data_IF_844332894296
#
_entry.id   IF_844332894296
#
_cell.length_a   1.000
_cell.length_b   1.000
_cell.length_c   1.000
_cell.angle_alpha   90.00
_cell.angle_beta   90.00
_cell.angle_gamma   90.00
#
_symmetry.space_group_name_H-M   'P 1'
#
loop_
_entity.id
_entity.type
_entity.pdbx_description
1 polymer ?
#
# COMPACT_ATOMS: atom_id res chain seq x y z
N UNK A 1 17.06 7.32 -14.29
CA UNK A 1 15.95 6.63 -13.81
C UNK A 1 16.43 5.11 -13.28
N UNK A 2 16.60 4.26 -15.04
CA UNK A 2 17.09 3.20 -14.57
C UNK A 2 18.06 2.12 -13.68
N UNK A 3 18.90 3.03 -13.55
CA UNK A 3 20.10 3.10 -12.24
C UNK A 3 19.95 3.25 -10.86
N UNK A 4 19.10 3.77 -11.00
CA UNK A 4 18.70 4.38 -8.96
C UNK A 4 18.70 2.94 -8.12
N UNK A 5 19.47 3.05 -7.17
CA UNK A 5 20.14 2.63 -6.08
C UNK A 5 18.49 1.54 -5.81
N UNK A 6 17.98 1.77 -5.38
CA UNK A 6 16.38 1.17 -5.21
C UNK A 6 15.88 0.00 -6.28
N UNK A 7 16.18 0.38 -7.69
CA UNK A 7 15.38 -0.47 -8.87
C UNK A 7 16.87 -1.46 -8.70
N UNK A 8 17.97 -1.03 -8.84
CA UNK A 8 19.26 -2.04 -9.24
C UNK A 8 19.07 -2.70 -8.02
N UNK A 9 18.71 -2.45 -6.56
CA UNK A 9 19.06 -3.74 -5.52
C UNK A 9 17.40 -4.66 -5.35
N UNK A 10 16.06 -3.86 -6.16
CA UNK A 10 15.45 -4.40 -6.44
C UNK A 10 15.44 -5.68 -7.86
N UNK A 11 15.86 -5.44 -8.61
CA UNK A 11 16.69 -5.93 -9.69
C UNK A 11 17.19 -7.04 -9.28
N UNK A 12 18.40 -6.92 -8.64
CA UNK A 12 19.71 -7.76 -8.04
C UNK A 12 19.04 -8.48 -7.08
N UNK A 13 17.90 -8.19 -6.41
CA UNK A 13 17.35 -9.57 -5.13
C UNK A 13 16.26 -10.22 -6.21
N UNK A 14 15.69 -10.12 -7.15
CA UNK A 14 14.82 -10.91 -7.53
C UNK A 14 15.39 -11.34 -8.69
N UNK A 15 16.48 -11.51 -9.21
CA UNK A 15 17.23 -12.03 -9.58
C UNK A 15 18.26 -13.31 -8.90
N UNK A 16 18.77 -12.89 -8.00
CA UNK A 16 19.36 -13.74 -6.96
C UNK A 16 18.13 -14.93 -6.30
N UNK A 17 17.28 -14.27 -6.04
CA UNK A 17 16.11 -15.23 -5.48
C UNK A 17 15.68 -15.96 -6.58
N UNK A 18 15.76 -15.88 -7.53
CA UNK A 18 15.35 -16.40 -9.17
C UNK A 18 16.51 -17.56 -9.06
N UNK A 19 17.28 -17.03 -9.59
CA UNK A 19 18.67 -18.18 -9.62
C UNK A 19 18.99 -19.25 -8.30
N UNK A 20 19.06 -18.43 -6.88
CA UNK A 20 19.25 -19.41 -6.16
C UNK A 20 17.89 -20.21 -5.80
N UNK A 21 16.68 -20.25 -5.95
CA UNK A 21 15.71 -21.09 -6.29
C UNK A 21 15.42 -21.51 -4.18
N UNK A 22 14.88 -22.46 -4.08
CA UNK A 22 13.62 -22.56 -2.52
C UNK A 22 14.77 -22.52 -1.88
N UNK A 23 15.96 -23.81 -2.17
CA UNK A 23 16.50 -24.75 -1.52
C UNK A 23 17.81 -23.43 -1.06
N UNK A 24 18.34 -22.96 -1.96
CA UNK A 24 19.67 -21.21 -1.85
C UNK A 24 18.67 -20.52 -0.88
N UNK A 25 17.50 -20.50 -0.31
CA UNK A 25 16.45 -19.57 0.23
C UNK A 25 17.01 -19.95 1.33
N UNK A 26 16.30 -21.30 2.25
CA UNK A 26 16.49 -22.02 3.41
C UNK A 26 17.24 -21.75 4.41
N UNK A 27 18.51 -21.31 4.14
CA UNK A 27 19.23 -21.31 5.28
C UNK A 27 18.86 -19.60 5.50
N UNK A 28 18.58 -18.88 5.32
CA UNK A 28 18.16 -17.32 5.16
C UNK A 28 16.47 -16.99 5.38
N UNK A 29 15.99 -18.56 5.80
CA UNK A 29 14.57 -18.18 6.03
C UNK A 29 14.18 -17.77 7.79
N UNK A 30 15.32 -18.18 8.68
CA UNK A 30 15.35 -17.83 10.40
C UNK A 30 15.24 -16.07 10.15
N UNK A 31 15.64 -15.49 9.17
CA UNK A 31 16.01 -13.84 9.40
C UNK A 31 15.03 -13.69 8.32
N UNK A 32 14.65 -13.85 7.49
CA UNK A 32 13.66 -13.18 6.70
C UNK A 32 12.35 -13.80 6.49
N UNK A 33 12.03 -14.75 7.41
CA UNK A 33 10.49 -15.17 7.44
C UNK A 33 10.40 -15.21 8.70
N UNK A 34 11.22 -15.85 9.87
CA UNK A 34 10.96 -15.93 10.73
C UNK A 34 11.01 -14.28 11.80
N UNK A 35 11.87 -13.74 11.35
CA UNK A 35 11.97 -12.56 12.38
C UNK A 35 11.07 -11.52 11.41
N UNK A 36 10.54 -11.57 10.38
CA UNK A 36 9.86 -10.42 9.73
C UNK A 36 8.61 -10.22 10.22
N UNK A 37 7.96 -11.27 10.75
CA UNK A 37 6.36 -11.60 11.81
C UNK A 37 6.63 -10.19 12.90
N UNK A 38 8.16 -10.25 13.86
CA UNK A 38 8.44 -9.39 14.47
C UNK A 38 8.54 -8.20 14.74
N UNK A 39 9.15 -8.36 13.19
CA UNK A 39 9.44 -6.81 12.69
C UNK A 39 8.49 -5.83 11.73
N UNK A 40 7.51 -6.58 11.74
CA UNK A 40 6.11 -6.20 11.30
C UNK A 40 4.94 -5.92 12.13
N UNK A 41 5.24 -6.87 13.15
CA UNK A 41 4.36 -6.39 13.98
C UNK A 41 5.17 -4.78 14.91
N UNK A 42 6.35 -4.72 14.93
CA UNK A 42 6.99 -3.55 15.99
C UNK A 42 6.58 -2.25 14.43
N UNK A 43 6.56 -2.69 13.59
CA UNK A 43 6.31 -1.88 12.48
C UNK A 43 4.77 -1.10 12.42
N UNK A 44 4.20 -2.01 12.37
CA UNK A 44 2.45 -1.30 12.64
C UNK A 44 2.08 -1.01 13.96
N UNK A 45 2.96 -1.28 15.18
CA UNK A 45 3.05 -0.28 16.50
C UNK A 45 2.97 1.01 16.00
N UNK A 46 4.26 1.37 15.77
CA UNK A 46 4.98 2.40 14.91
C UNK A 46 4.12 3.66 14.36
N UNK A 47 3.66 2.87 13.15
CA UNK A 47 2.36 3.00 12.24
C UNK A 47 1.18 3.55 12.83
N UNK A 48 0.66 2.87 13.91
CA UNK A 48 -0.46 2.87 14.71
C UNK A 48 -0.40 4.31 15.93
N UNK A 49 1.07 4.20 16.59
CA UNK A 49 1.22 5.36 17.22
C UNK A 49 1.08 6.77 16.50
N UNK A 50 1.92 6.85 15.48
CA UNK A 50 1.97 7.96 14.22
C UNK A 50 0.22 7.80 13.77
N UNK A 51 -0.55 7.57 13.77
CA UNK A 51 -1.75 7.15 13.33
C UNK A 51 -2.50 8.09 14.65
N UNK A 52 -2.04 7.59 15.70
CA UNK A 52 -3.20 8.24 16.74
C UNK A 52 -2.69 9.68 17.44
N UNK A 53 -1.23 9.75 16.79
CA UNK A 53 -0.74 11.32 16.73
C UNK A 53 -1.23 12.05 16.21
N UNK A 54 -1.45 11.75 15.08
CA UNK A 54 -2.01 12.49 13.88
C UNK A 54 -4.11 12.43 13.78
N UNK A 55 -4.47 12.01 14.77
CA UNK A 55 -6.35 12.01 15.04
C UNK A 55 -6.41 12.95 15.47
N UNK A 56 -5.88 14.05 16.17
CA UNK A 56 -6.20 15.40 16.11
C UNK A 56 -6.14 16.05 15.16
N UNK A 57 -5.13 16.15 13.78
CA UNK A 57 -5.52 17.05 12.95
C UNK A 57 -7.01 16.47 11.92
N UNK A 58 -7.03 14.97 12.30
CA UNK A 58 -8.93 15.17 11.19
C UNK A 58 -9.86 16.04 11.75
N UNK A 59 -9.87 16.93 13.21
CA UNK A 59 -10.97 17.70 13.20
C UNK A 59 -9.97 19.22 12.45
N UNK A 60 -9.03 19.13 12.08
CA UNK A 60 -8.80 20.35 11.39
C UNK A 60 -8.82 20.03 9.66
N UNK A 61 -8.65 18.98 9.24
CA UNK A 61 -8.70 18.46 7.93
C UNK A 61 -9.65 19.09 6.93
N UNK A 62 -10.70 19.16 7.77
CA UNK A 62 -11.99 19.47 7.01
C UNK A 62 -12.75 18.52 6.78
N UNK A 63 -14.13 18.39 6.09
CA UNK A 63 -14.62 17.62 5.44
C UNK A 63 -14.41 16.99 3.56
N UNK A 64 -13.73 17.73 3.49
CA UNK A 64 -13.17 17.44 1.84
C UNK A 64 -12.28 16.57 1.84
N UNK A 65 -11.08 16.39 3.04
CA UNK A 65 -10.10 15.23 2.97
C UNK A 65 -10.65 14.01 3.27
N UNK A 66 -11.43 14.10 3.98
CA UNK A 66 -12.00 12.79 4.81
C UNK A 66 -12.97 12.15 3.58
N UNK A 67 -13.35 13.27 2.39
CA UNK A 67 -14.45 12.62 1.50
C UNK A 67 -13.13 11.86 0.46
N UNK A 68 -12.22 12.79 -0.05
CA UNK A 68 -11.09 12.17 -0.64
C UNK A 68 -10.34 11.00 -0.76
N UNK A 69 -10.00 10.63 0.80
CA UNK A 69 -9.30 9.75 1.24
C UNK A 69 -9.75 8.51 1.25
N UNK A 70 -11.14 8.51 1.13
CA UNK A 70 -12.17 7.40 0.95
C UNK A 70 -12.56 7.23 -0.70
N UNK A 71 -13.18 8.23 -1.45
CA UNK A 71 -13.07 8.11 -2.73
C UNK A 71 -12.37 7.94 -3.79
N UNK A 72 -11.09 8.22 -3.24
CA UNK A 72 -9.70 8.09 -3.97
C UNK A 72 -9.53 6.67 -4.09
N UNK A 73 -9.17 5.83 -2.84
CA UNK A 73 -8.81 4.56 -3.09
C UNK A 73 -10.23 3.69 -3.67
N UNK A 74 -11.32 4.01 -3.78
CA UNK A 74 -12.08 3.45 -4.62
C UNK A 74 -12.08 3.52 -6.03
N UNK A 75 -11.59 4.78 -6.47
CA UNK A 75 -11.48 4.84 -8.10
C UNK A 75 -10.47 3.98 -8.10
N UNK A 76 -8.99 4.17 -7.64
CA UNK A 76 -8.07 3.87 -8.08
C UNK A 76 -8.22 2.21 -7.56
N UNK A 77 -8.88 1.11 -6.85
CA UNK A 77 -9.30 0.08 -6.91
C UNK A 77 -10.13 -0.07 -8.20
N UNK A 78 -11.18 0.61 -8.58
CA UNK A 78 -11.67 0.29 -10.25
C UNK A 78 -10.68 0.29 -11.10
N UNK A 79 -9.87 1.08 -10.97
CA UNK A 79 -8.92 1.04 -11.78
C UNK A 79 -8.35 0.19 -11.86
N UNK A 80 -7.38 -0.43 -11.52
CA UNK A 80 -6.92 -1.55 -10.71
C UNK A 80 -7.46 -3.10 -11.59
N UNK A 81 -8.77 -3.10 -10.85
CA UNK A 81 -9.66 -4.16 -11.34
C UNK A 81 -9.70 -4.19 -12.90
N UNK A 82 -10.31 -2.75 -13.88
CA UNK A 82 -9.98 -3.06 -14.89
C UNK A 82 -8.63 -3.08 -15.52
N UNK A 83 -7.43 -2.84 -15.51
CA UNK A 83 -5.81 -3.21 -16.04
C UNK A 83 -5.63 -4.95 -15.61
N UNK A 84 -6.42 -5.75 -14.26
CA UNK A 84 -6.17 -6.57 -14.07
C UNK A 84 -6.72 -7.18 -14.64
N UNK A 85 -8.11 -7.35 -15.36
CA UNK A 85 -8.88 -7.76 -16.06
C UNK A 85 -8.47 -7.68 -17.57
N UNK A 86 -8.04 -6.80 -17.93
CA UNK A 86 -7.64 -6.55 -19.39
C UNK A 86 -6.15 -7.43 -19.52
N UNK A 87 -5.17 -7.09 -18.67
CA UNK A 87 -4.20 -8.00 -18.52
C UNK A 87 -4.17 -9.68 -18.60
N UNK A 88 -5.71 -9.88 -18.14
CA UNK A 88 -6.17 -11.64 -17.89
C UNK A 88 -5.78 -12.31 -16.40
N UNK A 89 -5.69 -11.37 -15.56
CA UNK A 89 -5.20 -12.15 -14.18
C UNK A 89 -6.90 -12.63 -13.65
N UNK A 90 -6.42 -13.59 -12.60
CA UNK A 90 -7.54 -14.51 -12.15
C UNK A 90 -8.42 -13.38 -11.11
N UNK A 91 -9.37 -13.91 -10.59
CA UNK A 91 -10.37 -12.66 -9.83
C UNK A 91 -9.11 -12.50 -8.41
N UNK A 92 -8.39 -13.36 -8.01
CA UNK A 92 -7.39 -13.80 -6.85
C UNK A 92 -6.15 -12.70 -7.23
N UNK A 93 -5.54 -12.71 -8.06
CA UNK A 93 -4.82 -11.73 -9.29
C UNK A 93 -5.62 -9.97 -8.89
N UNK A 94 -6.54 -9.72 -9.93
CA UNK A 94 -6.91 -8.86 -9.93
C UNK A 94 -7.62 -7.84 -8.37
N UNK A 95 -7.75 -8.99 -7.24
CA UNK A 95 -8.73 -8.35 -6.42
C UNK A 95 -6.83 -7.78 -5.64
N UNK A 96 -5.62 -8.42 -5.61
CA UNK A 96 -4.48 -8.21 -5.40
C UNK A 96 -4.37 -7.17 -5.62
N UNK A 97 -4.13 -6.46 -7.05
CA UNK A 97 -4.01 -5.46 -8.34
C UNK A 97 -4.63 -4.20 -7.69
N UNK A 98 -6.20 -4.95 -7.67
CA UNK A 98 -7.09 -3.50 -7.06
C UNK A 98 -6.53 -2.60 -6.02
N UNK A 99 -6.52 -3.80 -4.74
CA UNK A 99 -5.91 -3.49 -3.66
C UNK A 99 -4.71 -2.81 -3.22
N UNK A 100 -3.67 -3.24 -3.91
CA UNK A 100 -2.33 -2.52 -4.22
C UNK A 100 -2.80 -1.33 -4.31
N UNK A 101 -3.48 -1.16 -5.82
CA UNK A 101 -3.98 0.02 -6.45
C UNK A 101 -4.25 1.45 -5.37
N UNK A 102 -5.54 0.73 -4.21
CA UNK A 102 -6.09 1.36 -3.29
C UNK A 102 -5.36 2.22 -2.18
N UNK A 103 -3.97 1.53 -2.43
CA UNK A 103 -3.27 1.84 -1.57
C UNK A 103 -2.75 2.92 -1.26
N UNK A 104 -2.33 3.94 0.22
CA UNK A 104 -1.58 5.25 -0.04
C UNK A 104 -0.24 4.64 0.46
N UNK A 105 0.56 5.75 0.23
CA UNK A 105 1.64 5.73 0.69
C UNK A 105 2.27 6.60 1.74
N UNK A 106 2.66 6.36 2.80
CA UNK A 106 2.82 6.91 4.18
C UNK A 106 4.22 7.43 4.06
N UNK A 107 5.32 6.59 3.72
CA UNK A 107 6.79 7.02 3.82
C UNK A 107 7.12 7.30 3.05
N UNK A 108 7.10 7.19 1.90
CA UNK A 108 7.79 8.00 0.73
C UNK A 108 7.24 8.73 -0.12
N UNK A 109 5.87 8.68 -0.09
CA UNK A 109 5.30 9.97 -0.76
C UNK A 109 5.21 11.51 0.05
N UNK A 110 4.91 11.56 1.30
CA UNK A 110 5.16 12.49 2.03
C UNK A 110 6.37 12.91 2.03
N UNK A 111 7.65 12.49 2.26
CA UNK A 111 8.86 12.59 2.22
C UNK A 111 9.39 13.42 0.78
N UNK A 112 9.02 13.04 -0.13
CA UNK A 112 9.09 13.22 -1.61
C UNK A 112 8.46 14.46 -1.44
N UNK A 113 6.96 14.44 -1.22
CA UNK A 113 6.60 16.27 -1.22
C UNK A 113 7.14 17.06 -1.02
N UNK A 114 7.33 16.95 0.50
CA UNK A 114 8.20 17.76 1.50
C UNK A 114 9.25 18.04 1.22
N UNK A 115 9.85 17.69 0.19
CA UNK A 115 11.10 18.10 -1.12
C UNK A 115 10.28 18.86 -2.17
N UNK A 116 9.16 18.68 -2.75
CA UNK A 116 8.89 19.09 -4.30
C UNK A 116 7.81 20.07 -3.54
N UNK A 117 7.11 20.22 -2.79
CA UNK A 117 6.26 21.21 -2.21
C UNK A 117 6.45 21.69 -0.93
N UNK A 118 7.24 22.46 -0.38
CA UNK A 118 7.85 22.67 1.19
C UNK A 118 6.49 23.51 1.73
N UNK A 119 5.73 24.14 1.25
CA UNK A 119 4.82 24.63 1.61
C UNK A 119 3.35 23.90 2.09
N UNK A 120 3.79 22.21 1.30
CA UNK A 120 2.59 21.70 1.93
C UNK A 120 2.41 20.84 3.31
N UNK A 121 2.09 20.87 4.03
CA UNK A 121 1.71 20.07 5.02
C UNK A 121 1.80 18.92 5.04
N UNK A 122 2.72 18.14 5.12
CA UNK A 122 2.87 16.37 5.39
C UNK A 122 1.77 15.86 5.93
N UNK A 123 1.63 16.77 7.37
CA UNK A 123 0.50 15.92 8.27
C UNK A 123 -0.61 15.62 7.75
N UNK A 124 -1.48 16.94 6.53
CA UNK A 124 -2.33 15.85 5.80
C UNK A 124 -2.19 14.83 4.88
N UNK A 125 -1.20 14.66 4.51
CA UNK A 125 -0.95 13.66 3.74
C UNK A 125 -0.39 12.03 4.45
N UNK A 126 0.20 11.90 5.67
CA UNK A 126 -0.22 11.09 6.65
C UNK A 126 -1.75 10.76 7.25
N UNK A 127 -2.23 11.60 7.87
CA UNK A 127 -3.29 11.57 8.37
C UNK A 127 -4.77 10.81 7.20
N UNK A 128 -4.68 11.18 6.15
CA UNK A 128 -5.04 10.68 4.94
C UNK A 128 -4.93 9.31 5.00
N UNK A 129 -3.26 9.27 4.60
CA UNK A 129 -2.88 7.62 4.54
C UNK A 129 -2.95 6.55 5.69
N UNK A 130 -3.15 6.97 6.95
CA UNK A 130 -3.16 6.43 7.95
C UNK A 130 -4.75 6.38 8.95
N UNK A 131 -5.06 7.27 9.09
CA UNK A 131 -6.37 8.07 9.87
C UNK A 131 -7.15 7.14 9.20
N UNK A 132 -7.54 7.78 7.71
CA UNK A 132 -8.31 7.67 7.05
C UNK A 132 -8.36 6.23 6.09
N UNK A 133 -7.71 6.35 4.60
CA UNK A 133 -7.49 5.95 3.96
C UNK A 133 -6.97 3.91 4.64
N UNK A 134 -6.00 3.29 5.10
CA UNK A 134 -5.75 2.53 5.44
C UNK A 134 -6.68 1.85 6.67
N UNK A 135 -7.76 2.19 7.65
CA UNK A 135 -8.48 1.68 8.38
C UNK A 135 -10.01 1.51 7.09
N UNK A 136 -10.29 1.96 6.71
CA UNK A 136 -11.27 2.32 5.53
C UNK A 136 -10.67 0.85 4.53
N UNK A 137 -9.30 0.99 3.75
CA UNK A 137 -9.29 -0.24 3.35
C UNK A 137 -9.24 -1.72 3.58
N UNK A 138 -9.10 -1.55 4.84
CA UNK A 138 -9.24 -3.02 5.55
C UNK A 138 -10.25 -3.18 6.28
N UNK A 139 -11.38 -2.12 6.40
CA UNK A 139 -12.57 -2.56 7.17
C UNK A 139 -13.78 -3.01 5.92
N UNK A 140 -13.36 -1.38 4.96
CA UNK A 140 -14.63 -1.68 3.72
C UNK A 140 -14.25 -2.15 2.51
N UNK A 141 -12.88 -1.57 2.38
CA UNK A 141 -12.77 -1.21 0.91
C UNK A 141 -12.16 -2.52 0.08
N UNK A 142 -11.45 -3.48 0.86
CA UNK A 142 -11.20 -4.97 0.42
C UNK A 142 -12.50 -5.65 0.16
N UNK A 143 -13.51 -5.66 1.26
CA UNK A 143 -14.58 -6.83 0.77
C UNK A 143 -15.22 -5.58 -0.38
N UNK A 144 -15.24 -4.25 -0.43
CA UNK A 144 -15.76 -3.87 -1.63
C UNK A 144 -15.17 -3.90 -2.75
N UNK A 145 -14.05 -3.65 -3.23
CA UNK A 145 -13.07 -4.36 -4.04
C UNK A 145 -13.14 -5.84 -4.79
N UNK A 146 -13.48 -6.96 -3.30
CA UNK A 146 -14.02 -7.98 -3.59
C UNK A 146 -15.06 -8.44 -4.63
N UNK A 147 -16.09 -7.65 -4.46
CA UNK A 147 -17.55 -7.82 -5.09
C UNK A 147 -17.11 -7.19 -6.59
N UNK A 148 -16.39 -5.62 -6.70
CA UNK A 148 -16.31 -5.15 -7.72
C UNK A 148 -15.65 -6.16 -8.64
N UNK A 149 -14.53 -6.62 -8.28
CA UNK A 149 -13.80 -8.22 -9.23
C UNK A 149 -15.28 -9.11 -9.27
N UNK A 150 -15.63 -9.11 -8.39
CA UNK A 150 -16.52 -10.70 -8.59
C UNK A 150 -17.68 -10.21 -9.98
N UNK A 151 -18.14 -9.11 -9.29
CA UNK A 151 -19.05 -8.61 -10.49
C UNK A 151 -18.78 -8.61 -11.87
N UNK A 152 -17.27 -8.35 -12.38
CA UNK A 152 -16.30 -8.55 -13.34
C UNK A 152 -16.39 -10.10 -14.20
N UNK A 153 -15.68 -10.54 -13.15
CA UNK A 153 -14.75 -12.08 -13.53
C UNK A 153 -16.21 -13.32 -13.51
N UNK A 154 -17.55 -12.70 -13.28
CA UNK A 154 -18.65 -13.69 -13.09
C UNK A 154 -18.61 -14.53 -12.04
N UNK A 155 -18.08 -14.64 -11.04
CA UNK A 155 -17.88 -15.30 -9.23
C UNK A 155 -18.61 -14.77 -8.34
#
# INVERSE_FOLDING_TARGET
IFLGKSMVLLAGGLLIGWAAGPKGLAPLEPFFFGLFKGALCLFLLEMGLVAAAQAGALRTSGAFLAGFAIVMPILSAVFGTVVGTAIGLSAGGTLLLATLAASASYIAAPAAMRIAVPEANPGLSITAALVITFPFNILVGIPLYHRIVGLIHGS
#
